data_IF_938402243280
#
_entry.id   IF_938402243280
#
_cell.length_a   1.000
_cell.length_b   1.000
_cell.length_c   1.000
_cell.angle_alpha   90.00
_cell.angle_beta   90.00
_cell.angle_gamma   90.00
#
_symmetry.space_group_name_H-M   'P 1'
#
loop_
_entity.id
_entity.type
_entity.pdbx_description
1 polymer ?
#
# COMPACT_ATOMS: atom_id res chain seq x y z
N UNK A 1 -38.86 1.64 -9.44
CA UNK A 1 -38.16 0.67 -8.55
C UNK A 1 -37.71 0.67 -7.31
N UNK A 2 -37.85 0.04 -5.96
CA UNK A 2 -37.10 0.39 -4.92
C UNK A 2 -35.96 0.30 -4.93
N UNK A 3 -34.76 1.10 -4.05
CA UNK A 3 -33.92 1.06 -4.63
C UNK A 3 -33.11 1.60 -3.08
N UNK A 4 -31.92 1.03 -3.08
CA UNK A 4 -31.25 1.08 -0.94
C UNK A 4 -30.48 2.48 -1.42
N UNK A 5 -31.10 3.76 -0.34
CA UNK A 5 -30.22 4.20 0.25
C UNK A 5 -30.15 4.88 1.51
N UNK A 6 -29.05 5.90 1.61
CA UNK A 6 -28.98 6.32 3.30
C UNK A 6 -29.54 7.32 3.84
N UNK A 7 -29.74 6.65 5.06
CA UNK A 7 -30.62 7.35 6.14
C UNK A 7 -29.49 8.24 7.03
N UNK A 8 -29.06 7.29 7.27
CA UNK A 8 -27.45 7.99 8.63
C UNK A 8 -26.40 7.64 7.60
N UNK A 9 -25.41 8.29 7.69
CA UNK A 9 -23.92 7.76 7.00
C UNK A 9 -22.65 8.72 7.63
N UNK A 10 -21.57 7.54 8.44
CA UNK A 10 -20.64 8.49 8.85
C UNK A 10 -19.48 7.75 7.90
N UNK A 11 -18.57 8.30 6.79
CA UNK A 11 -17.91 8.08 5.68
C UNK A 11 -16.60 8.00 6.16
N UNK A 12 -16.18 8.42 7.08
CA UNK A 12 -15.25 8.19 7.84
C UNK A 12 -14.74 7.12 8.93
N UNK A 13 -16.09 6.93 9.88
CA UNK A 13 -15.94 6.00 10.45
C UNK A 13 -16.37 4.59 9.86
N UNK A 14 -16.44 4.92 8.43
CA UNK A 14 -17.99 3.60 7.48
C UNK A 14 -18.65 2.40 7.82
N UNK A 15 -19.60 3.54 8.56
CA UNK A 15 -20.79 3.22 9.47
C UNK A 15 -22.05 3.95 8.50
N UNK A 16 -23.13 3.04 8.30
CA UNK A 16 -23.66 3.42 7.18
C UNK A 16 -25.17 2.64 7.88
N UNK A 17 -26.04 3.42 7.76
CA UNK A 17 -27.38 3.06 7.96
C UNK A 17 -28.04 3.15 6.60
N UNK A 18 -28.20 2.23 5.64
CA UNK A 18 -29.51 1.92 4.27
C UNK A 18 -30.80 1.46 4.42
N UNK A 19 -31.68 2.07 3.78
CA UNK A 19 -33.45 1.81 3.58
C UNK A 19 -33.37 1.45 2.16
N UNK A 20 -34.05 0.57 1.87
CA UNK A 20 -35.02 0.16 1.03
C UNK A 20 -35.57 0.60 0.10
N UNK A 21 -35.96 2.06 -0.62
CA UNK A 21 -37.38 2.90 -0.27
C UNK A 21 -37.73 3.66 -1.77
N UNK A 22 -38.33 3.78 -2.70
CA UNK A 22 -38.33 4.64 -3.17
C UNK A 22 -37.60 6.37 -3.20
N UNK A 23 -37.36 7.17 -4.12
CA UNK A 23 -36.13 8.51 -3.69
C UNK A 23 -37.36 9.25 -3.03
N UNK A 24 -36.66 9.83 -2.41
CA UNK A 24 -37.48 11.08 -1.66
C UNK A 24 -37.74 11.72 -2.02
N UNK A 25 -39.33 12.33 -2.62
CA UNK A 25 -39.95 13.21 -3.03
C UNK A 25 -40.52 14.22 -1.79
N UNK A 26 -40.87 15.39 -2.44
CA UNK A 26 -41.62 16.31 -1.36
C UNK A 26 -42.86 15.64 -0.64
N UNK A 27 -43.25 14.98 -1.25
CA UNK A 27 -44.50 14.18 -0.72
C UNK A 27 -44.66 12.93 -0.17
N UNK A 28 -43.01 12.68 -0.07
CA UNK A 28 -43.21 10.98 0.44
C UNK A 28 -43.09 11.36 1.80
N UNK A 29 -44.06 11.06 2.40
CA UNK A 29 -43.48 10.81 4.12
C UNK A 29 -42.79 9.59 4.62
N UNK A 30 -41.97 9.86 5.65
CA UNK A 30 -41.27 9.03 6.00
C UNK A 30 -42.30 7.80 6.60
N UNK A 31 -42.54 6.60 5.47
CA UNK A 31 -43.13 5.73 6.36
C UNK A 31 -41.96 4.55 6.43
N UNK A 32 -41.52 4.31 7.61
CA UNK A 32 -40.49 4.08 7.94
C UNK A 32 -40.35 2.53 8.75
N UNK A 33 -41.68 1.72 8.87
CA UNK A 33 -41.63 0.35 9.68
C UNK A 33 -42.21 -0.45 8.59
N UNK A 34 -42.04 -0.65 7.56
CA UNK A 34 -42.20 -1.64 6.50
C UNK A 34 -40.77 -1.78 5.85
N UNK A 35 -40.08 -0.90 5.77
CA UNK A 35 -38.77 -0.77 4.37
C UNK A 35 -38.06 -1.64 5.46
N UNK A 36 -36.79 -2.58 4.30
CA UNK A 36 -35.96 -3.76 4.95
C UNK A 36 -34.64 -2.19 5.28
N UNK A 37 -34.06 -2.89 6.25
CA UNK A 37 -33.39 -1.34 6.97
C UNK A 37 -31.86 -2.47 7.33
N UNK A 38 -30.75 -1.93 6.41
CA UNK A 38 -29.34 -2.16 6.61
C UNK A 38 -28.27 -1.45 7.51
N UNK A 39 -27.74 -2.33 8.34
CA UNK A 39 -25.99 -1.48 9.12
C UNK A 39 -25.30 -1.97 8.28
N UNK A 40 -24.14 -1.32 8.03
CA UNK A 40 -22.89 -1.60 7.35
C UNK A 40 -21.54 -1.13 8.37
N UNK A 41 -20.71 -1.90 8.84
CA UNK A 41 -19.72 -1.33 9.47
C UNK A 41 -18.52 -2.29 9.06
N UNK A 42 -17.10 -1.52 9.87
CA UNK A 42 -15.81 -2.26 9.58
C UNK A 42 -15.98 -3.77 10.79
N UNK A 43 -14.91 -4.18 10.57
CA UNK A 43 -14.37 -4.57 9.72
C UNK A 43 -14.55 -5.21 7.96
N UNK A 44 -15.97 -5.72 8.26
CA UNK A 44 -16.49 -7.35 7.51
C UNK A 44 -17.40 -6.55 6.36
N UNK A 45 -18.32 -5.40 6.56
CA UNK A 45 -18.66 -4.65 5.84
C UNK A 45 -20.27 -5.44 5.34
N UNK A 46 -20.33 -6.37 6.55
CA UNK A 46 -21.87 -7.34 5.87
C UNK A 46 -22.45 -6.91 6.60
N UNK A 47 -24.01 -6.68 5.47
CA UNK A 47 -24.93 -6.14 5.99
C UNK A 47 -25.91 -6.61 7.33
N UNK A 48 -26.03 -6.03 8.10
CA UNK A 48 -26.43 -6.37 9.53
C UNK A 48 -28.01 -5.94 9.41
N UNK A 49 -29.38 -6.90 9.39
CA UNK A 49 -30.36 -6.22 9.51
C UNK A 49 -31.22 -5.63 10.81
N UNK A 50 -31.34 -4.08 10.83
CA UNK A 50 -31.80 -3.31 11.72
C UNK A 50 -33.67 -3.51 11.70
N UNK A 51 -34.30 -3.65 12.51
CA UNK A 51 -35.65 -4.15 13.00
C UNK A 51 -35.86 -2.53 12.89
N UNK A 52 -35.77 -1.51 13.31
CA UNK A 52 -35.99 0.03 13.25
C UNK A 52 -35.80 0.86 12.93
N UNK A 53 -35.97 1.71 11.92
CA UNK A 53 -35.64 3.20 11.44
C UNK A 53 -35.27 4.11 12.53
N UNK A 54 -35.57 4.16 13.34
CA UNK A 54 -35.43 4.77 14.60
C UNK A 54 -34.10 5.56 14.89
N UNK A 55 -33.30 3.48 15.12
CA UNK A 55 -31.39 3.44 14.86
C UNK A 55 -30.74 4.08 14.01
N UNK A 56 -31.43 4.73 12.95
CA UNK A 56 -31.27 5.67 11.53
C UNK A 56 -31.29 7.09 12.48
N UNK A 57 -32.48 7.33 12.24
CA UNK A 57 -32.68 8.56 12.82
C UNK A 57 -32.28 9.31 14.29
N UNK A 58 -32.10 8.09 15.47
CA UNK A 58 -30.83 8.54 16.23
C UNK A 58 -29.45 8.75 16.21
N UNK A 59 -28.67 8.28 15.32
CA UNK A 59 -27.84 8.07 14.67
C UNK A 59 -27.82 9.69 14.15
N UNK A 60 -27.92 9.64 13.38
CA UNK A 60 -28.58 11.01 12.34
C UNK A 60 -28.76 12.48 13.09
N UNK A 61 -29.06 12.32 14.26
CA UNK A 61 -28.87 13.93 15.57
C UNK A 61 -27.78 13.54 15.84
N UNK A 62 -27.01 12.38 16.02
CA UNK A 62 -25.77 12.83 16.71
C UNK A 62 -24.54 13.02 15.30
N UNK A 63 -23.79 12.45 15.12
CA UNK A 63 -22.67 12.59 14.25
C UNK A 63 -22.86 12.11 12.70
N UNK A 64 -23.66 11.57 12.40
CA UNK A 64 -23.89 10.78 11.10
C UNK A 64 -24.85 11.95 10.09
N UNK A 65 -24.46 12.22 9.10
CA UNK A 65 -24.98 12.40 7.59
C UNK A 65 -26.01 12.35 7.95
N UNK A 66 -27.03 12.79 7.34
CA UNK A 66 -28.11 12.36 7.03
C UNK A 66 -28.68 12.24 5.75
N UNK A 67 -28.68 11.17 4.99
CA UNK A 67 -29.01 11.20 3.75
C UNK A 67 -27.48 11.53 2.64
N UNK A 68 -27.43 10.94 1.48
CA UNK A 68 -26.15 11.28 0.55
C UNK A 68 -26.82 11.89 -0.57
N UNK A 69 -26.18 12.92 -1.16
CA UNK A 69 -26.79 13.96 -2.40
C UNK A 69 -25.38 13.82 -3.09
N UNK A 70 -25.45 13.99 -4.80
CA UNK A 70 -25.00 14.09 -5.53
C UNK A 70 -25.81 15.60 -6.56
N UNK A 71 -25.23 16.48 -6.09
CA UNK A 71 -26.19 17.90 -6.62
C UNK A 71 -27.36 17.48 -6.02
N UNK A 72 -28.64 18.06 -6.55
CA UNK A 72 -29.92 17.37 -6.58
C UNK A 72 -30.43 15.69 -5.90
N UNK A 73 -29.53 15.20 -6.88
CA UNK A 73 -29.98 13.69 -6.45
C UNK A 73 -30.05 12.54 -5.58
N UNK A 74 -30.41 12.43 -4.91
CA UNK A 74 -30.09 11.15 -3.93
C UNK A 74 -29.37 10.16 -4.41
N UNK A 75 -28.57 9.59 -3.80
CA UNK A 75 -27.34 8.31 -3.96
C UNK A 75 -28.29 7.45 -4.07
N UNK A 76 -28.05 6.71 -4.46
CA UNK A 76 -29.04 5.18 -4.87
C UNK A 76 -28.41 3.68 -5.27
N UNK A 77 -28.64 2.86 -4.61
CA UNK A 77 -28.11 1.51 -5.28
C UNK A 77 -28.44 -0.14 -5.37
N UNK A 78 -28.41 -0.25 -6.38
CA UNK A 78 -29.20 -1.87 -6.34
C UNK A 78 -29.21 -2.54 -5.56
N UNK A 79 -28.13 -3.15 -5.23
CA UNK A 79 -27.97 -4.24 -3.72
C UNK A 79 -27.20 -3.52 -2.54
N UNK A 80 -27.41 -4.74 -1.56
CA UNK A 80 -26.47 -3.83 -0.59
C UNK A 80 -25.10 -4.44 -0.45
N UNK A 81 -24.84 -4.81 -1.54
CA UNK A 81 -23.55 -5.25 -1.93
C UNK A 81 -22.97 -4.25 -2.74
N UNK A 82 -23.88 -2.75 -3.20
CA UNK A 82 -23.03 -1.88 -3.85
C UNK A 82 -22.85 -0.50 -2.74
N UNK A 83 -24.28 -0.94 -1.81
CA UNK A 83 -23.62 -0.17 -0.82
C UNK A 83 -22.50 -0.55 0.22
N UNK A 84 -22.28 -1.63 0.55
CA UNK A 84 -21.12 -1.99 1.06
C UNK A 84 -19.65 -1.63 0.80
N UNK A 85 -19.43 -2.04 -0.38
CA UNK A 85 -18.23 -1.39 -1.68
C UNK A 85 -18.12 0.00 -1.09
N UNK A 86 -19.36 0.86 -1.48
CA UNK A 86 -19.55 2.31 -1.17
C UNK A 86 -18.87 2.60 -0.47
N UNK A 87 -19.29 2.09 0.82
CA UNK A 87 -18.72 2.77 2.22
C UNK A 87 -17.37 2.12 2.83
N UNK A 88 -17.06 1.32 2.55
CA UNK A 88 -15.94 -0.05 2.42
C UNK A 88 -15.02 1.28 1.68
N UNK A 89 -14.98 1.78 0.62
CA UNK A 89 -13.80 1.93 0.14
C UNK A 89 -13.81 3.48 0.25
N UNK A 90 -14.43 4.31 0.45
CA UNK A 90 -14.45 5.48 1.25
C UNK A 90 -14.00 5.19 2.73
N UNK A 91 -14.11 4.34 3.33
CA UNK A 91 -13.53 4.52 4.80
C UNK A 91 -12.15 3.93 4.46
N UNK A 92 -11.73 3.01 3.45
CA UNK A 92 -10.24 2.44 3.71
C UNK A 92 -9.52 3.66 2.85
N UNK A 93 -10.48 4.10 2.54
CA UNK A 93 -9.56 5.67 1.30
C UNK A 93 -9.55 6.89 2.39
N UNK A 94 -10.36 7.23 3.33
CA UNK A 94 -10.36 7.92 4.37
C UNK A 94 -9.21 7.51 6.01
N UNK A 95 -9.17 6.50 5.66
CA UNK A 95 -8.34 5.92 7.00
C UNK A 95 -7.00 6.15 7.10
N UNK A 96 -6.56 7.30 6.83
CA UNK A 96 -5.65 8.24 7.34
C UNK A 96 -5.73 8.81 8.28
N UNK A 97 -6.18 8.32 9.34
CA UNK A 97 -6.49 8.71 10.75
C UNK A 97 -7.73 9.48 10.86
N UNK A 98 -8.88 8.38 11.64
CA UNK A 98 -9.48 9.53 12.99
C UNK A 98 -7.87 10.06 13.53
N UNK A 99 -7.24 11.08 12.98
CA UNK A 99 -6.16 12.07 13.60
C UNK A 99 -6.71 13.20 15.11
N UNK A 100 -7.75 12.08 15.80
CA UNK A 100 -8.57 13.22 17.02
C UNK A 100 -7.69 12.57 17.79
N UNK A 101 -7.58 11.52 17.75
CA UNK A 101 -6.96 11.42 19.22
C UNK A 101 -5.75 10.39 19.41
N UNK A 102 -4.00 10.63 19.73
CA UNK A 102 -3.43 9.68 20.07
C UNK A 102 -2.84 8.16 19.67
N UNK A 103 -2.84 7.92 18.94
CA UNK A 103 -2.58 6.85 18.00
C UNK A 103 -0.39 7.02 18.18
N UNK A 104 0.34 6.94 18.81
CA UNK A 104 1.56 7.37 19.28
C UNK A 104 2.19 7.19 18.78
N UNK A 105 2.66 6.74 17.26
CA UNK A 105 3.54 6.39 16.45
C UNK A 105 4.05 7.24 16.09
N UNK A 106 4.92 7.92 16.00
CA UNK A 106 5.75 8.76 15.50
C UNK A 106 5.80 8.51 13.80
N UNK A 107 4.64 9.07 12.81
CA UNK A 107 4.62 8.54 11.60
C UNK A 107 6.08 8.59 10.71
N UNK A 108 5.77 8.98 9.23
CA UNK A 108 6.93 9.14 8.31
C UNK A 108 7.93 10.45 9.10
N UNK A 109 8.91 10.17 9.00
CA UNK A 109 10.25 10.96 8.98
C UNK A 109 9.74 12.04 7.97
N UNK A 110 9.80 13.52 8.21
CA UNK A 110 9.09 14.72 7.73
C UNK A 110 10.31 14.80 6.77
N UNK A 111 9.56 15.17 5.63
CA UNK A 111 10.49 16.03 4.51
C UNK A 111 11.72 17.23 4.88
N UNK A 112 12.42 17.47 4.26
CA UNK A 112 13.83 18.26 5.00
C UNK A 112 13.31 19.93 4.13
N UNK A 113 13.05 20.46 5.19
CA UNK A 113 13.11 21.90 4.81
C UNK A 113 14.18 22.59 3.63
N UNK A 114 13.82 23.04 3.06
CA UNK A 114 14.64 23.99 1.86
C UNK A 114 15.90 22.79 1.34
N UNK A 115 15.93 21.50 0.79
CA UNK A 115 16.55 20.63 0.50
C UNK A 115 15.91 20.65 -1.09
N UNK A 116 16.79 20.69 -2.08
CA UNK A 116 16.15 20.51 -3.41
C UNK A 116 16.22 19.01 -3.68
N UNK A 117 14.74 18.43 -3.89
CA UNK A 117 14.70 16.69 -4.08
C UNK A 117 15.13 16.55 -5.67
N UNK A 118 15.23 15.10 -5.35
CA UNK A 118 15.69 14.79 -7.10
C UNK A 118 13.95 13.98 -7.30
N UNK A 119 13.97 14.76 -8.50
CA UNK A 119 12.43 14.57 -8.71
C UNK A 119 12.92 13.82 -9.99
N UNK A 120 13.63 13.28 -10.64
CA UNK A 120 13.59 12.44 -12.02
C UNK A 120 12.95 11.21 -11.74
N UNK A 121 12.34 10.47 -12.34
CA UNK A 121 11.80 8.86 -12.11
C UNK A 121 13.25 8.18 -12.15
N UNK A 122 12.85 7.41 -11.55
CA UNK A 122 13.80 6.33 -11.88
C UNK A 122 13.85 5.01 -12.87
N UNK A 123 14.38 5.36 -14.12
CA UNK A 123 14.50 4.15 -14.72
C UNK A 123 15.75 3.03 -14.81
N UNK A 124 14.84 1.74 -14.73
CA UNK A 124 15.78 0.28 -15.06
C UNK A 124 15.89 0.34 -16.19
N UNK A 125 16.83 -0.17 -16.60
CA UNK A 125 17.08 -0.48 -17.67
C UNK A 125 16.79 -1.82 -18.38
N UNK A 126 16.06 -2.45 -19.64
CA UNK A 126 14.85 -3.00 -19.85
C UNK A 126 13.43 -2.73 -19.29
N UNK A 127 12.86 -1.91 -18.37
CA UNK A 127 11.94 -2.19 -17.76
C UNK A 127 11.03 -0.86 -18.76
N UNK A 128 10.09 -1.62 -19.19
CA UNK A 128 9.47 -0.36 -20.19
C UNK A 128 8.12 0.22 -19.44
N UNK A 129 7.75 -0.07 -18.02
CA UNK A 129 6.77 0.62 -17.23
C UNK A 129 6.07 -0.47 -16.96
N UNK A 130 4.84 -0.10 -15.82
CA UNK A 130 3.86 -0.94 -15.67
C UNK A 130 2.70 -0.71 -16.46
N UNK A 131 2.84 -1.58 -17.87
CA UNK A 131 2.14 -1.39 -19.06
C UNK A 131 1.26 -2.04 -18.33
N UNK A 132 1.03 -3.53 -18.05
CA UNK A 132 0.14 -4.30 -17.72
C UNK A 132 -1.08 -3.92 -16.48
N UNK A 133 0.02 -3.43 -15.06
CA UNK A 133 -0.94 -2.90 -14.03
C UNK A 133 -1.81 -1.54 -14.59
N UNK A 134 -0.94 -0.34 -15.25
CA UNK A 134 -1.47 0.44 -15.75
C UNK A 134 -2.57 0.24 -16.61
N UNK A 135 -2.70 -0.48 -17.37
CA UNK A 135 -3.42 -1.02 -18.82
C UNK A 135 -4.82 -1.31 -17.43
N UNK A 136 -4.80 -2.25 -16.52
CA UNK A 136 -5.72 -2.56 -15.81
C UNK A 136 -6.62 -1.19 -15.32
N UNK A 137 -5.56 -0.30 -14.38
CA UNK A 137 -6.18 0.76 -13.79
C UNK A 137 -6.71 1.61 -14.98
N UNK A 138 -6.34 1.66 -16.27
CA UNK A 138 -7.26 2.16 -17.35
C UNK A 138 -8.50 1.71 -17.86
N UNK A 139 -8.66 0.11 -17.51
CA UNK A 139 -9.75 -0.28 -18.17
C UNK A 139 -10.71 0.09 -16.49
N UNK A 140 -10.46 -0.07 -15.66
CA UNK A 140 -11.13 0.41 -14.38
C UNK A 140 -11.64 1.69 -14.70
N UNK A 141 -10.60 2.51 -14.97
CA UNK A 141 -11.30 4.26 -15.21
C UNK A 141 -12.20 3.98 -16.50
N UNK A 142 -12.19 3.54 -17.40
CA UNK A 142 -12.96 3.45 -18.09
C UNK A 142 -14.83 2.61 -18.06
N UNK A 143 -14.24 1.43 -17.06
CA UNK A 143 -15.74 1.32 -16.54
C UNK A 143 -16.58 2.52 -15.99
N UNK A 144 -15.59 2.89 -15.11
CA UNK A 144 -15.85 4.34 -14.47
C UNK A 144 -16.45 4.93 -15.27
N UNK A 145 -16.12 5.54 -16.05
CA UNK A 145 -16.63 6.41 -17.50
C UNK A 145 -17.74 5.99 -18.08
N UNK A 146 -18.44 4.83 -18.24
CA UNK A 146 -19.52 4.34 -18.85
C UNK A 146 -20.34 3.92 -17.66
N UNK A 147 -20.12 3.82 -16.54
CA UNK A 147 -21.14 3.58 -15.78
C UNK A 147 -22.16 4.58 -15.56
N UNK A 148 -23.44 4.38 -15.90
CA UNK A 148 -23.98 5.83 -15.91
C UNK A 148 -24.55 6.32 -14.46
N UNK A 149 -25.05 7.29 -14.08
CA UNK A 149 -25.96 7.74 -12.78
C UNK A 149 -26.83 6.65 -12.31
N UNK A 150 -26.65 6.58 -11.11
CA UNK A 150 -26.83 5.59 -9.86
C UNK A 150 -26.82 4.26 -9.83
N UNK A 151 -25.89 3.70 -11.21
CA UNK A 151 -25.79 2.02 -11.53
C UNK A 151 -24.05 2.13 -11.06
N UNK A 152 -24.45 0.87 -11.04
CA UNK A 152 -22.71 0.05 -10.90
C UNK A 152 -22.57 -0.77 -11.70
N UNK A 153 -21.50 -0.87 -11.84
CA UNK A 153 -20.46 -2.09 -12.99
C UNK A 153 -19.75 -3.07 -12.42
N UNK A 154 -19.89 -4.38 -12.56
CA UNK A 154 -18.89 -5.47 -12.03
C UNK A 154 -17.70 -5.20 -12.92
N UNK A 155 -16.48 -4.99 -12.20
CA UNK A 155 -15.14 -5.22 -12.84
C UNK A 155 -14.60 -5.74 -11.59
N UNK A 156 -13.57 -7.05 -12.58
CA UNK A 156 -12.67 -8.32 -12.62
C UNK A 156 -11.21 -7.83 -13.00
N UNK A 157 -10.36 -7.69 -12.01
CA UNK A 157 -8.99 -7.38 -12.18
C UNK A 157 -8.47 -8.57 -12.38
N UNK A 158 -7.56 -8.37 -14.10
CA UNK A 158 -6.52 -9.31 -14.36
C UNK A 158 -5.00 -9.32 -14.02
N UNK A 159 -4.89 -9.55 -12.65
CA UNK A 159 -3.99 -9.01 -12.31
C UNK A 159 -2.74 -10.58 -12.23
N UNK A 160 -3.42 -11.70 -12.84
CA UNK A 160 -2.75 -13.16 -12.88
C UNK A 160 -1.43 -13.35 -13.89
N UNK A 161 -1.95 -12.71 -15.16
CA UNK A 161 -1.67 -13.49 -16.47
C UNK A 161 -0.52 -12.29 -16.67
N UNK A 162 0.24 -12.35 -17.51
CA UNK A 162 1.47 -12.13 -18.03
C UNK A 162 2.53 -11.02 -17.72
N UNK A 163 2.29 -10.52 -15.96
CA UNK A 163 2.99 -9.87 -15.51
C UNK A 163 4.04 -10.70 -14.91
N UNK A 164 4.37 -11.85 -15.12
CA UNK A 164 5.87 -12.60 -14.28
C UNK A 164 7.00 -11.45 -13.99
N UNK A 165 7.32 -11.05 -15.58
CA UNK A 165 9.08 -10.45 -15.15
C UNK A 165 8.51 -8.64 -15.23
N UNK A 166 7.28 -8.43 -15.61
CA UNK A 166 7.21 -6.79 -15.16
C UNK A 166 6.71 -6.49 -13.78
N UNK A 167 6.21 -7.47 -12.83
CA UNK A 167 5.66 -7.77 -11.78
C UNK A 167 7.34 -7.35 -10.57
N UNK A 168 8.02 -8.32 -10.92
CA UNK A 168 9.74 -8.11 -9.98
C UNK A 168 9.60 -6.80 -10.30
N UNK A 169 10.18 -6.84 -11.93
CA UNK A 169 10.92 -5.27 -12.06
C UNK A 169 10.38 -3.69 -11.23
N UNK A 170 8.70 -3.94 -11.44
CA UNK A 170 7.82 -2.76 -10.88
C UNK A 170 7.90 -3.19 -8.92
N UNK A 171 7.91 -4.06 -8.64
CA UNK A 171 8.51 -4.44 -6.99
C UNK A 171 9.70 -3.60 -6.81
N UNK A 172 10.90 -3.92 -7.63
CA UNK A 172 11.97 -3.46 -7.65
C UNK A 172 11.69 -1.72 -7.72
N UNK A 173 11.07 -1.45 -8.93
CA UNK A 173 11.48 0.02 -8.85
C UNK A 173 10.61 0.68 -7.39
N UNK A 174 9.14 0.17 -7.35
CA UNK A 174 8.80 0.51 -5.65
C UNK A 174 9.76 0.56 -4.66
N UNK A 175 10.54 -0.29 -4.19
CA UNK A 175 11.72 0.04 -3.16
C UNK A 175 12.90 0.48 -3.62
N UNK A 176 13.46 0.40 -4.81
CA UNK A 176 14.21 1.39 -5.32
C UNK A 176 13.60 3.12 -4.75
N UNK A 177 12.77 3.38 -5.36
CA UNK A 177 12.01 4.81 -5.18
C UNK A 177 11.90 5.10 -3.60
N UNK A 178 11.62 3.66 -2.76
CA UNK A 178 11.45 3.85 -0.98
C UNK A 178 12.93 4.28 -0.51
N UNK A 179 14.15 3.75 -0.92
CA UNK A 179 15.47 3.55 -0.66
C UNK A 179 15.75 5.46 -0.65
N UNK A 180 15.71 6.12 -2.35
CA UNK A 180 15.99 7.00 -2.73
C UNK A 180 15.29 8.04 -2.06
N UNK A 181 13.70 7.98 -1.64
CA UNK A 181 12.91 8.95 -0.79
C UNK A 181 13.56 8.95 0.65
N UNK A 182 14.13 7.60 1.19
CA UNK A 182 14.87 8.12 2.55
C UNK A 182 15.93 8.44 2.61
N UNK A 183 17.08 8.00 1.10
CA UNK A 183 18.08 9.02 1.67
C UNK A 183 18.30 10.64 1.19
N UNK A 184 16.96 10.94 0.25
CA UNK A 184 16.89 12.21 0.54
C UNK A 184 16.67 13.05 1.38
N UNK A 185 15.88 12.16 2.79
CA UNK A 185 15.38 12.55 3.73
C UNK A 185 16.45 12.62 4.71
N UNK A 186 17.67 12.08 4.56
CA UNK A 186 19.19 11.86 5.50
C UNK A 186 18.98 13.15 6.04
N UNK A 187 19.00 12.96 7.73
CA UNK A 187 19.39 14.52 8.75
C UNK A 187 21.06 14.78 8.33
N UNK A 188 22.22 14.12 7.98
CA UNK A 188 23.03 13.86 8.27
C UNK A 188 23.84 13.95 9.64
N UNK A 189 24.51 15.52 10.44
CA UNK A 189 24.77 15.08 11.32
C UNK A 189 23.61 16.23 12.44
N UNK A 190 22.65 16.09 11.70
CA UNK A 190 21.48 16.79 12.66
C UNK A 190 20.49 16.27 13.11
N UNK A 191 19.70 16.76 13.70
CA UNK A 191 18.55 15.84 14.85
C UNK A 191 18.10 15.33 13.87
N UNK A 192 16.94 13.79 14.43
CA UNK A 192 16.24 12.91 13.90
C UNK A 192 17.05 11.78 12.62
N UNK A 193 18.69 11.65 13.17
CA UNK A 193 19.45 10.47 12.86
C UNK A 193 18.49 9.04 13.11
N UNK A 194 18.67 9.07 14.58
CA UNK A 194 17.85 7.90 14.86
C UNK A 194 16.93 7.44 14.94
N UNK A 195 15.18 8.22 14.71
CA UNK A 195 14.25 8.27 13.57
C UNK A 195 14.73 7.84 12.46
N UNK A 196 15.18 8.36 11.45
CA UNK A 196 15.78 7.77 10.21
C UNK A 196 16.66 6.61 10.20
N UNK A 197 17.51 6.67 11.30
CA UNK A 197 17.60 4.22 11.29
C UNK A 197 16.90 3.92 11.53
N UNK A 198 16.01 3.78 12.31
CA UNK A 198 14.45 3.06 12.41
C UNK A 198 13.71 2.86 11.60
N UNK A 199 13.34 3.96 10.81
CA UNK A 199 12.57 4.15 9.59
C UNK A 199 13.57 3.19 8.01
N UNK A 200 14.89 3.73 8.02
CA UNK A 200 15.67 2.93 7.44
C UNK A 200 15.72 0.78 7.62
N UNK A 201 16.04 1.06 8.62
CA UNK A 201 15.42 -0.59 9.21
C UNK A 201 14.94 -1.11 9.02
N UNK A 202 13.70 -0.55 9.17
CA UNK A 202 12.21 -1.01 9.20
C UNK A 202 12.14 -0.77 7.35
N UNK A 203 12.65 -0.84 6.29
CA UNK A 203 12.89 -0.55 4.75
C UNK A 203 13.43 -1.98 4.92
N UNK A 204 14.87 -1.80 5.32
CA UNK A 204 15.24 -2.88 4.88
C UNK A 204 15.29 -4.22 5.64
N UNK A 205 14.09 -4.17 6.90
CA UNK A 205 13.77 -5.65 7.51
C UNK A 205 12.68 -5.82 6.37
N UNK A 206 11.73 -5.42 5.83
CA UNK A 206 10.94 -5.39 4.87
C UNK A 206 11.07 -5.96 3.90
N UNK A 207 11.72 -5.56 2.85
CA UNK A 207 12.65 -5.77 2.17
C UNK A 207 13.62 -7.59 2.13
N UNK A 208 13.78 -7.61 2.96
CA UNK A 208 14.65 -9.12 3.57
C UNK A 208 13.46 -10.00 3.39
N UNK A 209 12.20 -9.68 4.74
CA UNK A 209 11.21 -10.51 4.55
C UNK A 209 10.37 -10.66 3.20
N UNK A 210 10.15 -9.59 2.29
CA UNK A 210 9.91 -10.52 0.68
C UNK A 210 10.44 -11.00 0.22
N UNK A 211 11.83 -11.16 0.60
CA UNK A 211 12.97 -12.19 0.05
C UNK A 211 13.57 -11.24 -1.46
N UNK A 212 13.27 -10.09 -1.70
CA UNK A 212 13.95 -9.41 -2.55
C UNK A 212 15.41 -8.52 -2.58
N UNK A 213 16.22 -8.96 -1.24
CA UNK A 213 17.46 -8.42 -1.71
C UNK A 213 18.10 -8.84 -1.97
N UNK A 214 18.34 -10.71 -2.28
CA UNK A 214 18.61 -11.29 -3.95
C UNK A 214 18.59 -10.71 -4.82
N UNK A 215 17.49 -10.73 -5.32
CA UNK A 215 17.14 -9.79 -6.44
C UNK A 215 17.68 -8.44 -6.39
N UNK A 216 17.77 -7.25 -5.72
CA UNK A 216 18.37 -6.00 -5.38
C UNK A 216 19.76 -6.31 -5.95
N UNK A 217 20.69 -7.36 -4.86
CA UNK A 217 21.96 -7.40 -5.23
C UNK A 217 22.45 -8.27 -6.72
N UNK A 218 21.29 -8.38 -7.92
CA UNK A 218 21.77 -9.13 -9.16
C UNK A 218 21.79 -7.86 -9.96
N UNK A 219 22.78 -8.25 -10.68
CA UNK A 219 22.71 -7.34 -12.12
C UNK A 219 21.33 -7.49 -12.97
N UNK A 220 21.05 -6.24 -13.28
CA UNK A 220 20.62 -5.08 -13.58
C UNK A 220 20.61 -4.07 -12.45
N UNK A 221 19.99 -4.67 -11.24
CA UNK A 221 19.25 -3.86 -10.30
C UNK A 221 20.58 -2.94 -9.08
N UNK A 222 21.54 -3.93 -8.98
CA UNK A 222 22.70 -3.49 -8.22
C UNK A 222 23.38 -2.18 -8.90
N UNK A 223 23.38 -2.06 -10.01
CA UNK A 223 24.07 -1.10 -10.70
C UNK A 223 22.65 0.49 -10.48
N UNK A 224 21.44 0.26 -10.36
CA UNK A 224 20.52 0.75 -10.08
C UNK A 224 20.69 1.87 -8.80
N UNK A 225 20.68 0.77 -7.72
CA UNK A 225 20.78 1.09 -6.45
C UNK A 225 22.26 1.44 -5.72
N UNK A 226 23.05 1.20 -7.02
CA UNK A 226 24.96 1.50 -6.70
C UNK A 226 24.87 3.58 -7.00
N UNK A 227 23.85 3.50 -8.45
CA UNK A 227 24.05 5.31 -8.68
C UNK A 227 22.69 6.24 -7.72
N UNK A 228 22.04 5.09 -7.48
CA UNK A 228 21.09 5.76 -6.31
C UNK A 228 22.26 6.62 -5.11
N UNK A 229 22.63 5.97 -4.63
CA UNK A 229 24.12 6.14 -3.87
C UNK A 229 24.84 7.07 -3.80
N UNK A 230 25.85 6.48 -5.70
CA UNK A 230 26.39 7.05 -5.44
C UNK A 230 26.34 9.27 -6.15
N UNK A 231 24.95 9.05 -5.79
CA UNK A 231 24.23 10.63 -5.98
C UNK A 231 23.65 10.95 -4.89
N UNK A 232 23.83 10.45 -3.76
CA UNK A 232 23.10 10.71 -2.82
C UNK A 232 24.49 11.26 -1.40
N UNK A 233 24.19 12.34 -0.89
CA UNK A 233 25.34 13.47 -0.35
C UNK A 233 25.87 12.88 0.42
N UNK A 234 25.93 11.33 1.30
CA UNK A 234 26.49 10.48 1.85
C UNK A 234 27.69 10.21 1.18
N UNK A 235 28.11 10.38 -0.42
CA UNK A 235 29.42 10.03 -0.76
C UNK A 235 29.63 11.33 -1.00
N UNK A 236 29.59 12.43 -0.89
CA UNK A 236 29.85 14.26 -0.74
C UNK A 236 31.19 14.36 0.46
N UNK A 237 31.52 13.67 1.70
CA UNK A 237 32.40 13.88 1.89
C UNK A 237 33.48 12.80 1.70
N UNK A 238 34.15 12.60 0.05
CA UNK A 238 35.03 12.34 -0.24
C UNK A 238 36.34 11.79 -0.01
N UNK A 239 35.81 10.38 1.43
CA UNK A 239 37.36 10.03 1.67
C UNK A 239 37.43 8.33 1.56
N UNK A 240 36.02 7.87 1.53
CA UNK A 240 35.26 5.77 1.30
C UNK A 240 35.49 6.05 0.02
N UNK A 241 35.91 4.63 -0.81
CA UNK A 241 35.70 3.66 -1.86
C UNK A 241 33.83 3.92 -1.98
N UNK A 242 32.93 3.68 -3.18
CA UNK A 242 31.68 3.77 -3.30
C UNK A 242 31.26 2.17 -2.85
N UNK A 243 31.99 1.41 -2.67
CA UNK A 243 31.82 0.08 -2.23
C UNK A 243 32.02 -0.14 -0.82
N UNK A 244 32.47 0.42 0.19
CA UNK A 244 32.49 0.78 1.17
C UNK A 244 31.10 1.45 2.20
N UNK A 245 31.13 2.73 1.42
CA UNK A 245 29.60 3.05 1.75
C UNK A 245 28.31 2.93 1.27
N UNK A 246 28.40 1.50 0.43
CA UNK A 246 27.45 0.74 0.11
C UNK A 246 27.45 0.17 1.09
N UNK A 247 28.45 -1.00 1.70
CA UNK A 247 28.30 -1.85 2.65
C UNK A 247 27.87 -1.04 3.58
N UNK A 248 28.47 0.00 4.44
CA UNK A 248 28.12 0.61 5.35
C UNK A 248 26.99 0.78 5.97
N UNK A 249 25.76 1.44 4.39
CA UNK A 249 24.26 1.52 3.91
C UNK A 249 23.87 0.17 4.68
N UNK A 250 24.19 -1.08 3.50
CA UNK A 250 23.72 -2.06 4.10
C UNK A 250 23.56 -2.69 5.77
N UNK A 251 24.93 -2.47 5.73
CA UNK A 251 25.09 -2.71 7.50
C UNK A 251 23.96 -2.26 8.11
N UNK A 252 23.83 -0.32 7.85
CA UNK A 252 22.77 0.45 8.77
C UNK A 252 21.55 -0.41 8.30
N UNK A 253 21.06 -0.43 7.23
CA UNK A 253 19.79 -1.08 6.74
C UNK A 253 19.01 -2.00 7.25
N UNK A 254 20.76 -3.30 7.20
CA UNK A 254 19.96 -4.44 7.74
C UNK A 254 20.64 -4.65 9.07
N UNK A 255 20.87 -3.78 9.86
CA UNK A 255 21.98 -4.45 10.91
C UNK A 255 23.14 -4.98 11.47
N UNK A 256 23.64 -4.79 12.38
CA UNK A 256 24.76 -5.08 12.53
C UNK A 256 24.76 -6.99 12.97
N UNK A 257 24.37 -7.56 13.31
CA UNK A 257 23.81 -9.03 13.09
C UNK A 257 24.08 -9.59 12.10
N UNK A 258 24.13 -8.95 10.56
CA UNK A 258 25.14 -8.69 9.28
C UNK A 258 26.42 -8.63 8.97
N UNK A 259 26.58 -8.10 10.29
CA UNK A 259 28.24 -8.33 10.32
C UNK A 259 28.85 -8.82 9.13
N UNK A 260 29.96 -7.97 8.15
CA UNK A 260 30.83 -8.94 7.72
C UNK A 260 31.77 -9.09 8.07
N UNK A 261 32.15 -9.97 8.94
CA UNK A 261 33.39 -10.40 9.27
C UNK A 261 34.38 -11.07 8.58
N UNK A 262 35.14 -10.06 8.03
CA UNK A 262 36.72 -10.77 7.50
C UNK A 262 36.59 -10.53 5.98
N UNK A 263 37.29 -9.40 5.81
CA UNK A 263 37.62 -8.61 3.78
C UNK A 263 38.70 -9.26 4.48
N UNK A 264 39.81 -10.04 4.41
CA UNK A 264 41.21 -10.03 4.27
C UNK A 264 41.35 -9.72 2.52
N UNK A 265 41.89 -8.47 2.02
CA UNK A 265 42.42 -8.09 0.86
C UNK A 265 42.95 -9.44 -0.12
N UNK A 266 41.53 -9.03 -1.39
CA UNK A 266 42.06 -9.12 -2.89
C UNK A 266 40.80 -9.11 -3.95
N UNK A 267 40.78 -8.20 -4.75
CA UNK A 267 40.19 -8.90 -5.54
C UNK A 267 39.12 -9.69 -5.64
N UNK A 268 37.50 -8.82 -5.93
CA UNK A 268 36.07 -9.52 -7.02
C UNK A 268 35.78 -10.78 -6.87
N UNK A 269 36.37 -11.81 -5.46
CA UNK A 269 35.53 -12.60 -6.01
C UNK A 269 34.59 -12.53 -4.25
N UNK A 270 32.76 -12.15 -5.66
CA UNK A 270 31.69 -12.90 -5.02
C UNK A 270 32.10 -14.39 -4.26
N UNK A 271 31.92 -14.98 -3.29
CA UNK A 271 30.76 -15.57 -2.32
C UNK A 271 30.74 -15.87 -1.26
N UNK A 272 31.09 -15.68 -0.13
CA UNK A 272 31.32 -15.80 1.40
C UNK A 272 29.66 -15.05 1.87
N UNK A 273 30.35 -13.44 1.75
CA UNK A 273 29.18 -12.95 2.98
C UNK A 273 27.42 -13.01 2.01
N UNK A 274 27.61 -13.51 0.80
CA UNK A 274 26.09 -13.74 0.20
C UNK A 274 25.88 -14.84 0.94
N UNK A 275 26.25 -15.81 0.66
CA UNK A 275 25.59 -17.29 1.97
C UNK A 275 25.34 -16.62 3.57
N UNK A 276 25.78 -16.16 4.28
CA UNK A 276 25.87 -15.34 5.76
C UNK A 276 24.54 -14.39 5.42
N UNK A 277 24.55 -13.77 4.53
CA UNK A 277 23.15 -12.95 4.52
C UNK A 277 21.73 -13.55 4.27
N UNK A 278 22.00 -14.96 3.42
CA UNK A 278 20.95 -15.82 3.29
C UNK A 278 20.80 -16.31 4.77
N UNK A 279 21.73 -17.04 5.54
CA UNK A 279 21.52 -17.95 6.72
C UNK A 279 20.95 -16.76 7.86
N UNK A 280 21.42 -15.67 8.00
CA UNK A 280 21.03 -14.58 8.75
C UNK A 280 19.53 -14.22 8.84
N UNK A 281 19.31 -13.88 7.48
CA UNK A 281 17.74 -14.14 6.70
C UNK A 281 16.70 -14.81 7.09
N UNK A 282 17.15 -16.21 6.60
CA UNK A 282 16.42 -17.06 7.14
C UNK A 282 15.75 -17.15 8.60
N UNK A 283 17.29 -17.02 9.54
CA UNK A 283 16.61 -17.14 10.93
C UNK A 283 16.72 -16.28 12.02
N UNK A 284 16.77 -14.66 11.58
CA UNK A 284 16.63 -13.63 12.27
C UNK A 284 15.00 -14.32 12.39
N UNK A 285 14.05 -14.64 13.39
CA UNK A 285 12.78 -14.29 13.28
C UNK A 285 12.72 -12.73 13.40
N UNK A 286 11.95 -12.15 12.63
CA UNK A 286 11.72 -10.49 12.84
C UNK A 286 10.82 -10.90 14.58
N UNK A 287 11.80 -9.19 15.68
CA UNK A 287 10.45 -9.71 16.85
C UNK A 287 9.34 -9.20 15.85
N UNK A 288 8.07 -9.45 16.45
CA UNK A 288 7.07 -9.58 16.19
C UNK A 288 6.12 -8.02 15.84
N UNK A 289 7.01 -7.74 14.90
CA UNK A 289 6.32 -6.07 14.27
C UNK A 289 5.20 -6.48 13.77
N UNK A 290 4.44 -5.42 13.85
CA UNK A 290 3.17 -5.36 13.24
C UNK A 290 3.73 -4.70 11.71
N UNK A 291 3.29 -5.32 10.58
CA UNK A 291 3.87 -5.05 9.23
C UNK A 291 3.04 -3.40 9.28
N UNK A 292 2.03 -2.82 9.85
CA UNK A 292 1.26 -1.78 9.75
C UNK A 292 2.09 -1.05 10.01
N UNK A 293 2.73 -0.97 11.17
CA UNK A 293 3.65 -0.23 12.05
C UNK A 293 5.23 0.18 11.14
N UNK A 294 5.18 -1.14 10.31
CA UNK A 294 6.49 -0.47 9.47
C UNK A 294 6.00 0.32 8.11
N UNK A 295 4.56 -0.10 7.50
CA UNK A 295 3.95 0.44 6.66
C UNK A 295 3.80 1.69 6.52
N UNK A 296 3.52 2.23 7.99
CA UNK A 296 3.09 3.79 8.27
C UNK A 296 4.16 4.43 8.81
N UNK A 297 5.70 4.21 9.05
CA UNK A 297 6.61 4.54 9.08
C UNK A 297 7.26 4.83 7.28
N UNK A 298 7.51 4.27 6.95
CA UNK A 298 7.77 4.43 5.69
C UNK A 298 7.30 5.78 4.95
N UNK A 299 8.19 6.71 4.51
CA UNK A 299 7.55 7.87 4.13
C UNK A 299 7.54 7.34 2.06
N UNK A 300 6.70 7.82 1.32
CA UNK A 300 6.07 8.03 0.31
C UNK A 300 6.89 9.20 -0.63
N UNK A 301 7.51 8.96 -1.91
CA UNK A 301 8.38 9.86 -2.49
C UNK A 301 7.08 11.11 -2.80
N UNK A 302 8.16 12.47 -3.07
CA UNK A 302 7.13 13.60 -3.28
C UNK A 302 6.61 13.39 -4.47
N UNK A 303 6.90 12.68 -5.80
CA UNK A 303 6.04 13.16 -6.69
C UNK A 303 4.22 12.11 -6.60
N UNK A 304 4.77 11.11 -5.79
CA UNK A 304 3.41 10.17 -4.78
C UNK A 304 2.91 11.19 -3.81
N UNK A 305 3.42 12.15 -3.39
CA UNK A 305 2.45 12.56 -2.46
C UNK A 305 1.46 14.07 -3.07
N UNK A 306 1.45 13.94 -4.21
CA UNK A 306 0.19 14.78 -5.02
C UNK A 306 -0.62 14.12 -4.82
N UNK A 307 -0.99 12.97 -4.56
CA UNK A 307 -2.01 11.66 -4.37
C UNK A 307 -3.09 12.26 -3.80
N UNK A 308 -2.30 12.70 -1.99
CA UNK A 308 -3.16 13.06 -0.92
C UNK A 308 -3.43 14.17 -0.75
N UNK A 309 -4.65 14.46 0.02
CA UNK A 309 -5.25 15.88 -0.01
C UNK A 309 -4.25 16.61 0.88
N UNK A 310 -4.11 18.01 0.75
CA UNK A 310 -3.10 18.80 1.58
C UNK A 310 -3.56 18.63 2.90
N UNK A 311 -4.31 18.24 3.36
CA UNK A 311 -4.57 18.54 4.72
C UNK A 311 -4.16 17.09 5.73
N UNK A 312 -3.79 15.99 5.08
CA UNK A 312 -3.31 14.85 5.37
C UNK A 312 -2.09 14.98 6.35
N UNK A 313 -1.55 16.30 6.01
CA UNK A 313 -0.49 16.78 6.99
C UNK A 313 1.04 16.28 6.00
N UNK A 314 2.43 16.81 6.05
CA UNK A 314 3.39 16.65 5.77
C UNK A 314 4.29 15.00 5.59
N UNK A 315 3.14 14.26 5.96
CA UNK A 315 3.82 13.19 6.74
C UNK A 315 2.87 11.70 6.33
N UNK A 316 2.84 11.41 4.78
CA UNK A 316 2.00 10.64 4.13
C UNK A 316 2.72 9.35 4.24
N UNK A 317 2.34 8.09 4.26
CA UNK A 317 3.05 7.04 4.33
C UNK A 317 2.66 6.01 3.31
N UNK A 318 3.54 5.05 3.15
CA UNK A 318 3.16 3.68 2.32
C UNK A 318 2.00 3.27 2.53
N UNK A 319 1.64 2.82 3.96
CA UNK A 319 0.43 2.53 4.72
C UNK A 319 -0.74 3.39 3.49
N UNK A 320 -0.80 4.42 4.20
CA UNK A 320 -1.51 5.51 3.52
C UNK A 320 -1.82 5.50 1.62
N UNK A 321 -0.93 5.16 0.90
CA UNK A 321 -0.58 4.98 -0.30
C UNK A 321 -1.36 3.76 -0.48
N UNK A 322 -0.92 2.60 -0.38
CA UNK A 322 -1.63 1.57 -0.76
C UNK A 322 -3.38 1.58 -0.02
N UNK A 323 -4.11 2.59 0.82
CA UNK A 323 -5.02 2.05 1.40
C UNK A 323 -5.93 3.63 -0.07
N UNK A 324 -5.00 4.65 -0.44
CA UNK A 324 -6.03 5.43 -1.33
C UNK A 324 -5.83 4.09 -2.83
N UNK A 325 -4.59 3.41 -3.17
CA UNK A 325 -4.78 2.59 -4.34
C UNK A 325 -5.69 1.61 -4.48
N UNK A 326 -6.10 1.42 -3.11
CA UNK A 326 -7.29 0.11 -3.07
C UNK A 326 -8.95 0.52 -3.16
N UNK A 327 -9.02 1.83 -2.27
CA UNK A 327 -10.10 2.78 -2.40
C UNK A 327 -10.29 3.55 -3.65
N UNK A 328 -9.56 4.07 -4.44
CA UNK A 328 -9.19 4.59 -5.72
C UNK A 328 -8.38 4.64 -6.52
N UNK A 329 -7.88 3.71 -7.18
CA UNK A 329 -6.87 3.30 -8.09
C UNK A 329 -6.50 4.13 -8.86
N UNK A 330 -7.39 5.04 -9.55
CA UNK A 330 -7.68 6.17 -10.79
C UNK A 330 -6.87 7.08 -10.30
N UNK A 331 -6.67 7.38 -8.85
CA UNK A 331 -5.46 8.13 -8.30
C UNK A 331 -4.06 8.05 -9.16
N UNK A 332 -3.14 7.09 -9.42
CA UNK A 332 -2.34 6.86 -10.50
C UNK A 332 -2.20 7.30 -11.20
N UNK A 333 -3.20 7.37 -12.08
CA UNK A 333 -3.21 8.13 -13.54
C UNK A 333 -3.54 9.42 -12.93
N UNK A 334 -3.61 10.48 -12.39
CA UNK A 334 -3.84 11.87 -11.82
C UNK A 334 -2.47 12.17 -12.78
N UNK A 335 -2.51 13.71 -13.27
CA UNK A 335 -1.27 14.17 -14.11
C UNK A 335 -0.31 14.61 -12.81
N UNK A 336 0.97 14.71 -13.80
CA UNK A 336 2.51 14.84 -12.14
C UNK A 336 2.71 13.67 -11.76
N UNK A 337 2.15 12.69 -11.68
CA UNK A 337 2.18 11.67 -10.87
C UNK A 337 2.91 10.68 -11.66
N UNK A 338 4.11 10.13 -10.67
CA UNK A 338 5.12 8.93 -11.20
C UNK A 338 4.09 7.81 -11.12
N UNK A 339 3.34 7.05 -11.75
CA UNK A 339 2.33 6.42 -11.84
C UNK A 339 3.31 5.03 -11.92
N UNK A 340 4.45 4.71 -11.94
CA UNK A 340 5.52 3.59 -11.85
C UNK A 340 6.05 3.58 -10.13
N UNK A 341 6.31 4.38 -9.56
CA UNK A 341 6.07 4.50 -8.45
C UNK A 341 4.78 4.13 -7.25
N UNK A 342 3.80 4.77 -7.59
CA UNK A 342 2.64 5.00 -7.28
C UNK A 342 2.12 3.29 -6.78
N UNK A 343 2.87 2.32 -8.28
CA UNK A 343 2.41 0.96 -8.60
C UNK A 343 3.08 0.03 -7.91
N UNK A 344 4.98 0.55 -8.19
CA UNK A 344 5.48 -0.30 -7.42
C UNK A 344 5.47 -0.27 -5.80
N UNK A 345 5.51 1.02 -5.53
CA UNK A 345 4.88 1.02 -3.66
C UNK A 345 4.00 0.37 -3.06
N UNK A 346 2.65 0.20 -4.38
CA UNK A 346 1.67 -0.29 -3.65
C UNK A 346 1.42 -1.89 -4.13
N UNK A 347 2.30 -2.22 -4.77
CA UNK A 347 2.74 -3.83 -4.72
C UNK A 347 3.85 -4.30 -3.37
N UNK A 348 4.75 -3.34 -3.18
CA UNK A 348 5.40 -3.35 -1.97
C UNK A 348 4.80 -3.48 -0.84
N UNK A 349 3.67 -2.57 -0.85
CA UNK A 349 3.09 -2.64 0.87
C UNK A 349 2.05 -4.28 0.71
N UNK A 350 1.37 -4.36 -0.40
CA UNK A 350 0.96 -5.56 -0.61
C UNK A 350 1.95 -6.81 -0.16
N UNK A 351 3.01 -6.83 -0.93
CA UNK A 351 3.95 -8.39 -0.23
C UNK A 351 4.26 -7.97 1.04
N UNK A 352 4.08 -6.88 1.47
CA UNK A 352 4.66 -6.42 2.98
C UNK A 352 3.47 -7.54 4.09
N UNK A 353 2.26 -7.03 3.37
CA UNK A 353 1.18 -7.94 4.29
C UNK A 353 1.06 -9.41 3.66
N UNK A 354 0.74 -9.84 2.73
CA UNK A 354 0.87 -11.18 2.52
C UNK A 354 2.00 -12.12 2.91
N UNK A 355 3.06 -11.46 3.43
CA UNK A 355 4.43 -11.76 4.22
C UNK A 355 4.42 -11.84 6.02
N UNK A 356 3.38 -11.04 6.19
CA UNK A 356 3.26 -10.53 7.53
C UNK A 356 1.83 -11.82 8.90
N UNK A 357 1.31 -12.40 7.88
CA UNK A 357 0.53 -13.44 8.62
C UNK A 357 1.23 -14.61 8.21
N UNK A 358 1.82 -15.43 7.06
CA UNK A 358 2.36 -16.28 6.72
C UNK A 358 3.48 -16.22 7.04
N UNK A 359 4.25 -17.29 7.91
CA UNK A 359 5.94 -17.83 7.38
C UNK A 359 6.16 -18.67 6.36
N UNK A 360 5.98 -17.25 4.98
CA UNK A 360 6.37 -17.71 4.06
C UNK A 360 8.05 -18.82 3.99
N UNK A 361 8.18 -18.33 5.21
CA UNK A 361 9.08 -19.15 5.83
C UNK A 361 8.76 -20.67 6.00
N UNK A 362 7.53 -20.74 6.92
CA UNK A 362 7.07 -22.23 7.56
C UNK A 362 6.83 -22.96 6.21
N UNK A 363 6.09 -22.54 4.97
CA UNK A 363 6.07 -22.85 4.05
C UNK A 363 7.51 -23.24 2.86
N UNK A 364 8.85 -22.87 3.13
CA UNK A 364 10.30 -22.67 2.72
C UNK A 364 10.67 -23.89 4.28
N UNK A 365 10.46 -24.15 5.05
CA UNK A 365 10.84 -24.47 6.43
C UNK A 365 11.28 -25.94 5.87
N UNK A 366 10.25 -26.64 4.96
CA UNK A 366 10.45 -28.19 4.97
C UNK A 366 11.75 -27.80 3.62
N UNK A 367 11.89 -27.47 3.17
CA UNK A 367 12.90 -27.09 1.71
C UNK A 367 14.41 -26.93 2.54
N UNK A 368 14.18 -26.03 3.62
CA UNK A 368 15.81 -25.89 4.47
C UNK A 368 15.44 -27.00 5.84
N UNK A 369 15.01 -27.49 6.28
CA UNK A 369 14.84 -28.84 7.59
C UNK A 369 15.61 -29.82 6.90
N UNK A 370 15.13 -30.22 5.09
CA UNK A 370 15.90 -32.00 4.58
C UNK A 370 17.30 -31.02 4.08
N UNK A 371 17.49 -29.67 4.03
CA UNK A 371 18.80 -29.53 3.34
C UNK A 371 20.10 -29.79 4.37
N UNK A 372 19.74 -29.81 5.62
CA UNK A 372 20.75 -30.35 6.50
C UNK A 372 20.69 -31.20 8.02
N UNK A 373 19.70 -32.29 7.17
CA UNK A 373 19.49 -33.65 7.63
C UNK A 373 20.15 -34.53 6.87
N UNK A 374 21.33 -34.92 6.74
CA UNK A 374 21.72 -36.13 6.13
C UNK A 374 21.00 -36.82 5.59
N UNK A 375 20.63 -36.31 3.75
CA UNK A 375 20.45 -37.23 2.72
C UNK A 375 21.49 -37.70 2.09
N UNK A 376 21.77 -38.86 1.73
CA UNK A 376 22.39 -39.75 0.79
C UNK A 376 22.64 -38.59 -0.53
N UNK A 377 23.97 -38.41 -0.94
CA UNK A 377 24.20 -37.48 -1.98
C UNK A 377 23.66 -37.42 -3.55
N UNK A 378 22.18 -38.19 -3.28
CA UNK A 378 21.46 -38.13 -4.97
C UNK A 378 20.46 -37.63 -4.86
N UNK A 379 19.61 -37.26 -3.46
CA UNK A 379 18.33 -36.53 -3.41
C UNK A 379 18.54 -34.84 -3.35
N UNK A 380 18.87 -34.17 -4.41
CA UNK A 380 19.14 -32.06 -4.13
C UNK A 380 17.42 -32.25 -3.64
N UNK A 381 16.97 -31.92 -2.86
CA UNK A 381 15.59 -30.96 -2.46
C UNK A 381 15.60 -30.09 -4.01
N UNK A 382 14.71 -29.80 -4.38
CA UNK A 382 14.69 -28.53 -5.47
C UNK A 382 14.88 -27.46 -4.23
N UNK A 383 15.64 -26.57 -4.34
CA UNK A 383 15.57 -25.68 -3.65
C UNK A 383 14.98 -24.51 -4.65
N UNK A 384 13.56 -23.77 -3.89
CA UNK A 384 13.42 -22.75 -5.13
C UNK A 384 14.45 -21.76 -4.74
N UNK A 385 14.76 -21.21 -5.82
CA UNK A 385 15.63 -20.39 -5.68
C UNK A 385 15.53 -19.15 -5.41
N UNK A 386 16.26 -18.03 -4.54
CA UNK A 386 15.78 -16.61 -4.58
C UNK A 386 15.34 -16.07 -5.09
N UNK A 387 15.36 -15.76 -6.34
CA UNK A 387 14.19 -15.41 -7.18
C UNK A 387 13.28 -15.70 -7.58
N UNK A 388 12.79 -17.51 -7.21
CA UNK A 388 11.68 -18.00 -7.15
C UNK A 388 10.99 -17.64 -6.20
N UNK A 389 11.56 -17.31 -4.70
CA UNK A 389 10.45 -17.34 -3.50
C UNK A 389 9.95 -15.76 -4.14
N UNK A 390 11.01 -14.82 -4.40
CA UNK A 390 10.44 -13.24 -4.62
C UNK A 390 9.38 -13.54 -5.55
N UNK A 391 9.57 -14.01 -6.41
CA UNK A 391 8.22 -14.29 -7.66
C UNK A 391 7.00 -14.98 -6.59
N UNK A 392 6.94 -15.74 -6.27
CA UNK A 392 5.86 -16.23 -5.34
C UNK A 392 5.52 -15.16 -4.48
N UNK A 393 6.28 -14.60 -3.88
CA UNK A 393 5.75 -13.08 -2.95
C UNK A 393 4.71 -12.45 -4.08
N UNK A 394 5.30 -11.94 -5.12
CA UNK A 394 5.03 -11.24 -6.23
C UNK A 394 3.59 -11.60 -6.25
N UNK A 395 3.49 -12.88 -6.74
CA UNK A 395 2.08 -13.39 -6.99
C UNK A 395 0.99 -13.28 -5.97
N UNK A 396 1.39 -13.86 -5.27
CA UNK A 396 1.01 -13.62 -3.53
C UNK A 396 -0.21 -12.14 -3.78
N UNK A 397 1.29 -11.18 -3.88
CA UNK A 397 0.90 -9.73 -3.85
C UNK A 397 -0.29 -9.20 -4.91
N UNK A 398 0.06 -9.89 -6.45
CA UNK A 398 -0.93 -9.46 -7.25
C UNK A 398 -2.67 -10.12 -7.06
N UNK A 399 -2.23 -11.24 -6.48
CA UNK A 399 -3.51 -11.76 -6.22
C UNK A 399 -4.32 -11.11 -4.58
N UNK A 400 -3.37 -10.96 -3.86
CA UNK A 400 -4.18 -9.88 -2.70
C UNK A 400 -4.56 -8.25 -3.46
N UNK A 401 -3.78 -7.63 -4.25
CA UNK A 401 -3.99 -6.79 -4.59
C UNK A 401 -5.75 -6.84 -5.43
N UNK A 402 -5.77 -7.67 -6.24
CA UNK A 402 -6.98 -8.13 -7.29
C UNK A 402 -8.80 -8.50 -6.42
N UNK A 403 -7.52 -8.94 -5.03
CA UNK A 403 -9.25 -9.71 -3.82
C UNK A 403 -9.64 -8.16 -3.56
N UNK A 404 -8.83 -7.41 -3.18
CA UNK A 404 -8.81 -6.10 -2.07
C UNK A 404 -9.57 -5.10 -2.93
N UNK A 405 -8.93 -4.36 -4.21
CA UNK A 405 -8.65 -3.47 -5.57
C UNK A 405 -10.98 -3.42 -5.56
N UNK A 406 -11.34 -2.29 -6.06
CA UNK A 406 -12.46 -1.89 -5.77
C UNK A 406 -13.22 -3.11 -7.15
N UNK A 407 -14.74 -3.77 -7.09
CA UNK A 407 -15.04 -4.41 -8.09
C UNK A 407 -15.90 -4.04 -8.12
N UNK A 408 -16.69 -2.98 -7.84
CA UNK A 408 -17.79 -2.42 -8.32
C UNK A 408 -16.97 -0.89 -8.90
N UNK A 409 -17.47 -0.60 -10.25
CA UNK A 409 -17.11 1.01 -10.87
C UNK A 409 -18.24 1.53 -10.76
N UNK A 410 -18.53 2.79 -9.96
CA UNK A 410 -19.49 3.50 -9.88
C UNK A 410 -19.47 4.60 -10.77
N UNK A 411 -20.72 5.32 -11.15
CA UNK A 411 -20.49 6.63 -11.94
C UNK A 411 -19.51 7.38 -11.39
N UNK A 412 -19.03 8.32 -12.38
CA UNK A 412 -18.04 9.35 -11.60
C UNK A 412 -17.98 9.96 -10.77
N UNK A 413 -19.52 10.83 -10.70
CA UNK A 413 -20.04 11.79 -9.17
C UNK A 413 -20.46 10.67 -7.69
N UNK A 414 -19.80 9.21 -7.98
CA UNK A 414 -20.16 8.61 -7.00
C UNK A 414 -18.70 8.11 -6.28
N UNK A 415 -17.83 7.99 -7.28
CA UNK A 415 -16.34 7.74 -7.15
C UNK A 415 -15.80 8.99 -6.75
N UNK A 416 -16.09 10.14 -7.16
CA UNK A 416 -15.84 11.18 -6.41
C UNK A 416 -16.03 11.82 -4.78
N UNK A 417 -17.69 11.37 -4.93
CA UNK A 417 -17.77 11.36 -3.15
C UNK A 417 -16.97 10.35 -2.26
N UNK A 418 -16.71 8.81 -3.41
CA UNK A 418 -15.56 8.35 -2.27
C UNK A 418 -14.03 8.90 -2.14
N UNK A 419 -13.84 9.32 -2.73
CA UNK A 419 -12.59 10.35 -3.16
C UNK A 419 -12.68 11.85 -2.05
N UNK A 420 -13.67 12.09 -2.16
CA UNK A 420 -14.19 13.74 -1.08
C UNK A 420 -14.16 12.95 0.39
N UNK A 421 -14.51 11.55 0.90
CA UNK A 421 -14.67 10.90 2.01
C UNK A 421 -13.90 11.56 3.29
N UNK A 422 -12.32 11.89 2.48
CA UNK A 422 -11.01 11.79 3.04
C UNK A 422 -11.18 13.26 3.63
N UNK A 423 -11.87 13.90 3.11
CA UNK A 423 -11.83 15.47 3.45
C UNK A 423 -13.34 16.13 3.85
N UNK A 424 -14.35 15.18 4.61
CA UNK A 424 -15.43 15.46 5.22
C UNK A 424 -15.16 15.53 6.39
N UNK A 425 -14.29 16.62 7.04
CA UNK A 425 -14.79 16.94 8.80
C UNK A 425 -15.64 17.11 9.30
N UNK A 426 -16.29 17.03 9.64
CA UNK A 426 -17.37 17.20 10.16
C UNK A 426 -18.03 18.75 10.10
N UNK A 427 -18.22 19.08 9.32
CA UNK A 427 -19.26 20.48 9.56
C UNK A 427 -20.43 20.13 10.01
N UNK A 428 -20.68 20.68 11.81
CA UNK A 428 -21.17 20.86 12.00
C UNK A 428 -22.30 22.16 11.43
N UNK A 429 -23.30 21.60 11.20
CA UNK A 429 -24.70 22.69 10.47
C UNK A 429 -25.39 23.17 11.73
N UNK A 430 -25.06 24.25 12.75
CA UNK A 430 -25.83 24.39 13.33
C UNK A 430 -26.91 25.39 13.23
#
# INVERSE_FOLDING_TARGET
MNRWHFEAIDLRAGLAIAVRRPPRTAATELVCNENPCLFFAPPGFQPEAIGNLAVAMAASRGSFQASLYVGETEVSFATPEEVAEFVRRAYVGGAGGDGGDGGGGDGPIPPLPDRPRNLEPIRIEGFDGPVELAAEVHRFQTAVTRTKHGESTEFEWNLSQGMQGEAMSLLVHGVLALYRELLDRWPGKEGGYLRWIDDARALGQAVIRIQLLPVLLSVPYFNHFRSILEHSKLYSDGTAHPFHRFMEMIELLFGPDYVFDELPGSELHFPRWHRRLYETAAYASPPAWNILDILEKLPVPEPVEAIFPADVGKVSSVYHLLNVFVSDPRAALASNIDMTAVLGISLFAAACICTAGTPVLQELVPYFADLYHEYPDDVKPMSISAPGRAQMVVEKSRRWLAEHLPRLAYSPPYEDLIVQSKSQRYRLVG
#
